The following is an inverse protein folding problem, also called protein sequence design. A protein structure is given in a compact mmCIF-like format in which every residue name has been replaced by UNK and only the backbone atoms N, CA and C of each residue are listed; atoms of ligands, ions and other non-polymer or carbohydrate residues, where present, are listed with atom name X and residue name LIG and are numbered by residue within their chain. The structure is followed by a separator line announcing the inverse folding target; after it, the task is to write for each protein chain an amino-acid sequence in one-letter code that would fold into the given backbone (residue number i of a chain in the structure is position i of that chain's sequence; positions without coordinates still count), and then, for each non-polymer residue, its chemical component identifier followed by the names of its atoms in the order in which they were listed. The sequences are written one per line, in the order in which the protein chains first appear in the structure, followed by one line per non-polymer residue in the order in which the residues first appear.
data_IF_571583542683
#
_entry.id   IF_571583542683
#
_cell.length_a   1.000
_cell.length_b   1.000
_cell.length_c   1.000
_cell.angle_alpha   90.00
_cell.angle_beta   90.00
_cell.angle_gamma   90.00
#
_symmetry.space_group_name_H-M   'P 1'
#
loop_
_entity.id
_entity.type
_entity.pdbx_description
1 polymer ?
#
# COMPACT_ATOMS: atom_id res chain seq x y z
N UNK A 1 -10.20 14.04 21.26
CA UNK A 1 -10.73 13.29 19.75
C UNK A 1 -10.61 13.62 18.22
N UNK A 2 -9.66 14.33 17.97
CA UNK A 2 -8.95 14.60 16.84
C UNK A 2 -8.18 13.54 15.99
N UNK A 3 -7.30 13.32 17.45
CA UNK A 3 -6.01 12.54 16.85
C UNK A 3 -6.96 11.13 16.72
N UNK A 4 -7.45 10.77 17.44
CA UNK A 4 -7.98 9.41 17.02
C UNK A 4 -8.74 9.08 16.13
N UNK A 5 -9.12 9.98 15.09
CA UNK A 5 -10.36 10.01 14.12
C UNK A 5 -8.93 10.24 13.20
N UNK A 6 -8.04 10.72 13.06
CA UNK A 6 -6.59 10.67 12.10
C UNK A 6 -6.21 9.62 12.51
N UNK A 7 -5.87 8.69 13.22
CA UNK A 7 -5.25 7.44 13.31
C UNK A 7 -6.08 6.28 13.11
N UNK A 8 -7.61 6.48 12.67
CA UNK A 8 -8.56 5.63 12.20
C UNK A 8 -8.70 5.69 10.68
N UNK A 9 -8.43 6.56 10.30
CA UNK A 9 -8.48 7.05 8.85
C UNK A 9 -6.80 6.63 8.47
N UNK A 10 -5.96 6.44 8.92
CA UNK A 10 -4.90 5.95 8.71
C UNK A 10 -4.80 4.73 8.92
N UNK A 11 -5.11 3.83 9.68
CA UNK A 11 -5.52 2.33 9.10
C UNK A 11 -5.81 2.26 8.59
N UNK A 12 -7.18 2.61 8.18
CA UNK A 12 -8.47 2.40 6.64
C UNK A 12 -7.34 2.32 5.54
N UNK A 13 -6.64 3.27 5.70
CA UNK A 13 -5.73 3.18 4.25
C UNK A 13 -4.69 2.25 4.07
N UNK A 14 -3.89 1.98 5.20
CA UNK A 14 -3.31 0.88 5.22
C UNK A 14 -3.89 -0.41 4.96
N UNK A 15 -5.07 -0.92 5.48
CA UNK A 15 -5.59 -2.02 5.05
C UNK A 15 -6.40 -2.22 3.47
N UNK A 16 -6.98 -0.65 3.19
CA UNK A 16 -7.16 -0.34 1.77
C UNK A 16 -5.71 -1.31 0.59
N UNK A 17 -4.38 -0.25 1.15
CA UNK A 17 -3.41 -0.59 0.39
C UNK A 17 -2.93 -1.77 0.61
N UNK A 18 -2.87 -2.60 1.93
CA UNK A 18 -2.49 -4.00 1.77
C UNK A 18 -3.34 -4.96 0.89
N UNK A 19 -4.73 -4.79 0.75
CA UNK A 19 -5.75 -5.61 -0.19
C UNK A 19 -5.49 -5.12 -1.68
N UNK A 20 -5.08 -4.05 -1.87
CA UNK A 20 -4.71 -3.67 -3.20
C UNK A 20 -3.38 -4.07 -3.55
N UNK A 21 -2.40 -4.39 -2.53
CA UNK A 21 -1.02 -4.96 -3.20
C UNK A 21 -0.60 -6.54 -2.96
N UNK A 22 -1.91 -7.56 -2.37
CA UNK A 22 -1.98 -8.67 -2.25
C UNK A 22 -2.73 -8.70 -3.23
N UNK A 23 -3.67 -8.37 -4.18
CA UNK A 23 -4.44 -8.52 -5.18
C UNK A 23 -3.55 -8.10 -6.51
N UNK A 24 -2.66 -7.33 -6.42
CA UNK A 24 -1.59 -7.01 -7.41
C UNK A 24 -0.88 -8.02 -7.74
N UNK A 25 -0.23 -8.69 -6.43
CA UNK A 25 0.92 -9.86 -6.06
C UNK A 25 0.16 -10.87 -7.00
N UNK A 26 -0.72 -11.74 -6.16
CA UNK A 26 -1.74 -12.78 -6.37
C UNK A 26 -2.73 -12.82 -7.51
N UNK A 27 -2.89 -11.50 -7.76
CA UNK A 27 -4.02 -11.69 -9.12
C UNK A 27 -3.38 -11.55 -10.30
N UNK A 28 -2.67 -10.73 -10.03
CA UNK A 28 -2.13 -9.58 -11.55
C UNK A 28 -0.92 -10.34 -11.56
N UNK A 29 -0.01 -10.97 -10.55
CA UNK A 29 1.23 -11.15 -10.36
C UNK A 29 2.28 -9.84 -10.86
N UNK A 30 2.33 -9.09 -10.19
CA UNK A 30 3.21 -7.57 -10.10
C UNK A 30 3.53 -7.63 -9.20
N UNK A 31 5.25 -8.11 -9.10
CA UNK A 31 6.11 -8.72 -8.42
C UNK A 31 6.36 -6.59 -7.50
N UNK A 32 6.32 -7.45 -5.61
CA UNK A 32 6.75 -6.16 -5.13
C UNK A 32 8.20 -5.66 -5.31
N UNK A 33 8.98 -6.65 -6.17
CA UNK A 33 10.27 -5.54 -6.26
C UNK A 33 9.97 -4.55 -6.86
N UNK A 34 9.40 -4.36 -8.04
CA UNK A 34 9.66 -3.48 -8.85
C UNK A 34 8.32 -2.57 -8.09
N UNK A 35 7.14 -2.30 -7.57
CA UNK A 35 6.86 -1.25 -6.67
C UNK A 35 7.57 -0.83 -5.87
N UNK A 36 8.32 -1.56 -4.80
CA UNK A 36 9.69 -0.89 -4.00
C UNK A 36 11.17 -0.49 -4.53
N UNK A 37 11.34 -0.42 -5.45
CA UNK A 37 12.07 -0.07 -6.44
C UNK A 37 11.30 1.65 -7.15
N UNK A 38 10.27 1.42 -7.56
CA UNK A 38 9.68 2.52 -8.26
C UNK A 38 9.43 3.63 -6.60
N UNK A 39 9.07 3.19 -5.81
CA UNK A 39 9.20 3.84 -4.59
C UNK A 39 10.23 4.52 -3.35
N UNK A 40 11.24 3.90 -3.68
CA UNK A 40 12.07 3.80 -3.18
C UNK A 40 12.08 3.13 -1.92
N UNK A 41 11.24 2.01 -1.43
CA UNK A 41 10.81 1.36 -0.15
C UNK A 41 11.72 0.25 -0.40
N UNK A 42 12.65 -0.38 0.70
CA UNK A 42 13.42 -1.59 0.83
C UNK A 42 12.56 -2.57 1.09
N UNK A 43 12.63 -3.63 0.00
CA UNK A 43 11.61 -4.80 -0.52
C UNK A 43 11.08 -5.63 0.77
N UNK A 44 12.21 -5.87 1.54
CA UNK A 44 11.49 -6.71 2.96
C UNK A 44 10.54 -5.72 3.35
N UNK A 45 10.78 -4.27 3.71
CA UNK A 45 9.88 -3.17 4.24
C UNK A 45 8.44 -3.43 3.50
N UNK A 46 8.38 -3.19 2.41
CA UNK A 46 6.83 -3.87 1.50
C UNK A 46 6.25 -4.63 1.54
N UNK A 47 6.69 -6.01 2.04
CA UNK A 47 6.39 -7.47 2.58
C UNK A 47 6.06 -7.54 3.58
N UNK A 48 6.95 -6.89 4.66
CA UNK A 48 6.50 -6.91 5.73
C UNK A 48 5.18 -5.85 5.97
N UNK A 49 4.83 -4.64 5.26
CA UNK A 49 3.60 -3.98 5.23
C UNK A 49 2.76 -4.55 4.60
N UNK A 50 2.65 -5.15 3.60
CA UNK A 50 1.55 -6.03 2.82
C UNK A 50 1.41 -6.89 3.90
N UNK A 51 2.28 -7.93 4.40
CA UNK A 51 1.83 -8.99 5.49
C UNK A 51 0.95 -7.92 6.77
N UNK A 52 1.18 -7.12 6.82
CA UNK A 52 0.71 -6.16 8.12
C UNK A 52 1.55 -6.14 9.28
N UNK A 53 3.05 -6.46 9.01
CA UNK A 53 4.02 -6.58 10.50
C UNK A 53 4.11 -5.64 10.49
N UNK A 54 3.95 -4.71 9.64
CA UNK A 54 4.90 -3.31 10.16
C UNK A 54 3.89 -2.32 9.51
N UNK A 55 4.19 -1.21 9.69
CA UNK A 55 3.52 0.17 8.82
C UNK A 55 4.78 1.16 8.22
N UNK A 56 4.15 1.75 6.99
CA UNK A 56 5.17 2.51 6.64
C UNK A 56 4.89 3.78 7.39
N UNK A 57 6.08 4.97 7.10
CA UNK A 57 5.60 6.51 7.29
C UNK A 57 4.47 6.96 6.60
N UNK A 58 3.72 8.04 7.27
CA UNK A 58 2.75 8.74 6.84
C UNK A 58 3.21 9.02 5.14
N UNK A 59 4.55 9.53 4.92
CA UNK A 59 4.71 10.13 3.66
C UNK A 59 4.71 9.15 2.24
N UNK A 60 5.46 7.78 2.62
CA UNK A 60 5.44 6.67 2.00
C UNK A 60 4.00 5.87 1.96
N UNK A 61 3.25 6.03 2.54
CA UNK A 61 1.50 5.71 2.63
C UNK A 61 1.49 6.50 1.57
N UNK A 62 1.22 7.60 1.26
CA UNK A 62 0.72 8.34 0.00
C UNK A 62 1.21 7.96 -0.79
N UNK A 63 2.75 8.21 -0.94
CA UNK A 63 3.32 7.86 -2.24
C UNK A 63 2.71 6.24 -2.65
N UNK A 64 2.85 5.36 -2.15
CA UNK A 64 2.43 4.29 -2.56
C UNK A 64 1.05 3.82 -2.78
N UNK A 65 -0.13 5.09 -2.31
CA UNK A 65 -1.49 5.11 -2.69
C UNK A 65 -1.48 6.01 -3.70
N UNK A 66 -0.69 6.62 -4.21
CA UNK A 66 -0.79 7.78 -5.73
C UNK A 66 0.06 6.66 -7.06
N UNK A 67 0.98 6.22 -6.43
CA UNK A 67 1.88 5.52 -7.83
C UNK A 67 0.92 4.40 -7.64
N UNK A 68 -0.13 3.38 -6.99
CA UNK A 68 -0.92 2.55 -7.07
C UNK A 68 -2.09 3.21 -7.88
N UNK A 69 -2.39 4.12 -7.39
CA UNK A 69 -4.12 4.70 -8.37
C UNK A 69 -3.50 5.22 -10.22
N UNK A 70 -2.41 5.76 -9.88
CA UNK A 70 -1.41 6.24 -11.44
C UNK A 70 -1.73 5.23 -12.00
N UNK A 71 -0.68 3.93 -11.63
CA UNK A 71 -0.50 2.62 -12.74
C UNK A 71 -1.84 1.11 -12.83
N UNK A 72 -2.08 1.45 -11.70
CA UNK A 72 -3.25 0.40 -11.27
C UNK A 72 -4.59 1.08 -11.18
N UNK A 73 -4.86 1.62 -11.31
CA UNK A 73 -6.54 2.46 -10.47
C UNK A 73 -7.55 1.43 -11.38
N UNK A 74 -7.32 1.57 -12.53
CA UNK A 74 -8.68 0.36 -13.56
C UNK A 74 -8.75 -0.77 -12.84
N UNK A 75 -7.60 -1.79 -12.06
CA UNK A 75 -7.62 -3.18 -12.13
C UNK A 75 -8.04 -3.12 -10.46
N UNK A 76 -8.43 -1.70 -9.46
CA UNK A 76 -8.26 -1.48 -8.08
C UNK A 76 -9.35 -0.75 -7.60
N UNK A 77 -10.30 -0.21 -8.98
CA UNK A 77 -12.10 0.79 -8.38
C UNK A 77 -13.09 -0.42 -8.08
N UNK A 78 -12.64 -1.76 -8.23
CA UNK A 78 -13.58 -2.44 -8.14
C UNK A 78 -13.49 -3.32 -6.48
N UNK A 79 -12.84 -2.85 -5.70
CA UNK A 79 -12.54 -4.18 -4.44
C UNK A 79 -12.36 -2.64 -3.26
#
# INVERSE_FOLDING_TARGET
MQEKIIEMKLEEKREKLRKWLNILDEDFGVKMTFIARQLGIHIQNLHSFKKGKQTLSVEKLFSLEQFLIEKYGKFLVEV
#
